data_IF_124621831447
#
_entry.id   IF_124621831447
#
_cell.length_a   1.000
_cell.length_b   1.000
_cell.length_c   1.000
_cell.angle_alpha   90.00
_cell.angle_beta   90.00
_cell.angle_gamma   90.00
#
_symmetry.space_group_name_H-M   'P 1'
#
loop_
_entity.id
_entity.type
_entity.pdbx_description
1 polymer ?
#
# COMPACT_ATOMS: atom_id res chain seq x y z
N UNK A 1 -15.43 -10.39 -6.13
CA UNK A 1 -14.72 -9.44 -4.46
C UNK A 1 -14.30 -8.33 -5.34
N UNK A 2 -14.80 -7.04 -5.09
CA UNK A 2 -13.76 -5.76 -5.31
C UNK A 2 -13.01 -5.12 -4.49
N UNK A 3 -12.11 -4.80 -4.23
CA UNK A 3 -11.45 -3.64 -3.03
C UNK A 3 -12.14 -2.32 -2.64
N UNK A 4 -12.24 -2.64 -1.35
CA UNK A 4 -12.66 -1.64 -0.47
C UNK A 4 -11.68 -0.20 0.00
N UNK A 5 -10.95 -1.24 0.64
CA UNK A 5 -9.81 -0.33 1.26
C UNK A 5 -8.67 -0.79 0.76
N UNK A 6 -7.38 -0.23 1.03
CA UNK A 6 -6.16 -0.22 0.24
C UNK A 6 -5.19 0.94 1.42
N UNK A 7 -4.74 0.15 2.04
CA UNK A 7 -3.32 1.18 2.69
C UNK A 7 -1.66 0.81 2.29
N UNK A 8 -0.73 1.96 2.15
CA UNK A 8 0.84 1.49 2.59
C UNK A 8 1.23 2.04 3.67
N UNK A 9 2.01 1.06 4.02
CA UNK A 9 2.73 1.49 5.34
C UNK A 9 4.60 1.48 4.79
N UNK A 10 5.33 2.30 5.44
CA UNK A 10 6.90 2.99 5.41
C UNK A 10 6.84 1.74 6.51
N UNK A 11 8.55 0.79 6.48
CA UNK A 11 9.48 0.13 7.25
C UNK A 11 8.28 -0.53 8.46
N UNK A 12 6.82 -0.71 8.37
CA UNK A 12 6.46 -1.56 9.12
C UNK A 12 5.58 -0.56 10.17
N UNK A 13 5.81 0.69 10.31
CA UNK A 13 4.82 1.54 10.85
C UNK A 13 3.23 1.67 10.84
N UNK A 14 2.63 0.77 11.64
CA UNK A 14 1.26 0.97 11.01
C UNK A 14 0.36 2.33 11.85
N UNK A 15 1.18 2.89 12.32
CA UNK A 15 0.51 4.33 12.99
C UNK A 15 0.75 5.59 12.18
N UNK A 16 2.01 5.05 11.21
CA UNK A 16 1.85 6.14 9.82
C UNK A 16 1.25 5.47 8.76
N UNK A 17 0.32 4.48 8.82
CA UNK A 17 -0.11 3.71 7.31
C UNK A 17 -0.82 4.92 6.62
N UNK A 18 -0.50 5.09 5.56
CA UNK A 18 -1.83 5.79 4.66
C UNK A 18 -2.79 5.38 3.55
N UNK A 19 -3.71 5.80 3.46
CA UNK A 19 -4.63 5.11 2.41
C UNK A 19 -4.14 5.47 0.93
N UNK A 20 -4.54 4.26 -0.17
CA UNK A 20 -3.95 4.41 -0.98
C UNK A 20 -5.39 4.41 -1.70
N UNK A 21 -5.29 5.23 -2.84
CA UNK A 21 -5.97 5.63 -4.05
C UNK A 21 -5.91 4.56 -4.98
N UNK A 22 -6.20 4.03 -6.29
CA UNK A 22 -6.39 3.43 -7.27
C UNK A 22 -5.88 4.45 -8.26
N UNK A 23 -5.90 4.43 -9.70
CA UNK A 23 -5.38 5.35 -10.21
C UNK A 23 -6.35 5.63 -11.33
N UNK A 24 -7.25 5.32 -11.05
CA UNK A 24 -8.67 5.98 -11.44
C UNK A 24 -9.44 6.73 -10.35
N UNK A 25 -8.84 5.99 -9.07
CA UNK A 25 -9.74 7.09 -8.34
C UNK A 25 -10.84 5.78 -7.95
N UNK A 26 -11.37 4.96 -8.19
CA UNK A 26 -12.31 4.15 -8.03
C UNK A 26 -11.67 2.09 -7.42
N UNK A 27 -12.32 1.94 -6.76
CA UNK A 27 -11.59 0.94 -6.15
C UNK A 27 -13.25 -0.41 -6.82
N UNK A 28 -13.18 -0.38 -8.05
CA UNK A 28 -14.34 -1.16 -8.04
C UNK A 28 -13.50 -2.68 -9.14
N UNK A 29 -12.60 -2.73 -9.58
CA UNK A 29 -12.02 -3.78 -9.88
C UNK A 29 -11.64 -4.85 -9.26
N UNK A 30 -11.56 -5.97 -9.80
CA UNK A 30 -10.85 -7.22 -8.91
C UNK A 30 -9.14 -7.15 -9.22
N UNK A 31 -8.75 -6.71 -9.69
CA UNK A 31 -7.32 -5.93 -9.98
C UNK A 31 -7.21 -4.55 -9.99
N UNK A 32 -6.46 -3.83 -9.10
CA UNK A 32 -6.27 -2.48 -9.29
C UNK A 32 -5.15 -1.50 -9.08
N UNK A 33 -4.68 -0.81 -9.72
CA UNK A 33 -3.20 -0.25 -10.21
C UNK A 33 -2.87 0.75 -9.06
N UNK A 34 -2.21 0.92 -8.15
CA UNK A 34 -1.48 1.91 -7.33
C UNK A 34 -0.43 3.02 -7.29
N UNK A 35 -0.58 4.06 -7.63
CA UNK A 35 0.76 4.76 -7.52
C UNK A 35 1.55 5.28 -6.30
N UNK A 36 2.18 4.82 -5.94
CA UNK A 36 2.73 5.29 -4.22
C UNK A 36 4.18 6.02 -4.53
N UNK A 37 3.55 7.20 -3.59
CA UNK A 37 5.15 8.16 -3.70
C UNK A 37 5.15 7.98 -2.47
N UNK A 38 6.99 7.78 -1.79
CA UNK A 38 7.51 8.15 -0.47
C UNK A 38 8.73 8.98 -0.67
N UNK A 39 8.71 9.89 0.19
CA UNK A 39 9.65 10.98 0.11
C UNK A 39 10.31 11.18 1.70
N UNK A 40 11.69 11.42 1.75
CA UNK A 40 12.03 12.20 3.33
C UNK A 40 12.51 10.41 4.14
N UNK A 41 13.04 9.81 3.24
CA UNK A 41 13.79 8.54 3.52
C UNK A 41 15.59 8.85 3.53
N UNK A 42 16.15 8.38 5.05
CA UNK A 42 17.03 8.24 4.83
C UNK A 42 18.09 7.33 4.29
N UNK A 43 19.21 7.48 3.80
CA UNK A 43 19.69 6.52 3.54
C UNK A 43 19.81 4.87 4.44
N UNK A 44 19.61 4.23 3.75
CA UNK A 44 19.84 2.45 4.17
C UNK A 44 18.35 1.57 3.71
N UNK A 45 18.11 0.81 4.77
CA UNK A 45 17.08 -0.20 4.30
C UNK A 45 15.63 -0.20 4.60
N UNK A 46 14.79 0.07 3.37
CA UNK A 46 13.77 0.02 4.07
C UNK A 46 12.40 -0.46 3.23
N UNK A 47 10.99 -1.05 4.21
CA UNK A 47 10.55 -1.82 3.74
C UNK A 47 9.10 -1.32 2.59
N UNK A 48 8.53 -1.15 1.81
CA UNK A 48 6.96 -0.91 1.56
C UNK A 48 6.25 -1.82 1.76
N UNK A 49 5.07 -1.98 2.78
CA UNK A 49 3.93 -3.03 2.72
C UNK A 49 2.96 -2.26 2.69
N UNK A 50 2.10 -2.68 1.76
CA UNK A 50 0.61 -2.59 1.01
C UNK A 50 -0.25 -3.43 1.49
N UNK A 51 -1.24 -3.16 1.86
CA UNK A 51 -2.56 -4.43 2.61
C UNK A 51 -3.83 -3.55 1.63
N UNK A 52 -4.43 -4.23 1.21
CA UNK A 52 -6.04 -4.21 0.62
C UNK A 52 -6.81 -5.37 1.06
N UNK A 53 -8.17 -4.40 1.16
CA UNK A 53 -9.46 -5.19 2.05
C UNK A 53 -10.48 -5.33 0.85
N UNK A 54 -11.11 -6.55 0.61
CA UNK A 54 -12.38 -6.62 -0.05
C UNK A 54 -13.40 -6.62 0.70
N UNK A 55 -14.56 -6.42 0.24
CA UNK A 55 -16.05 -6.26 0.41
C UNK A 55 -16.94 -7.19 0.94
N UNK A 56 -16.03 -8.46 0.82
CA UNK A 56 -16.23 -9.56 2.18
C UNK A 56 -15.99 -9.55 3.23
N UNK A 57 -14.48 -8.78 3.42
CA UNK A 57 -13.78 -8.34 4.50
C UNK A 57 -12.28 -9.27 4.48
N UNK A 58 -11.77 -10.09 3.37
CA UNK A 58 -11.06 -10.44 3.07
C UNK A 58 -9.44 -9.76 3.21
N UNK A 59 -8.54 -9.79 3.66
CA UNK A 59 -7.63 -9.00 4.12
C UNK A 59 -6.35 -9.32 2.90
N UNK A 60 -5.77 -9.19 1.94
CA UNK A 60 -4.45 -9.59 1.42
C UNK A 60 -3.40 -8.37 2.15
N UNK A 61 -1.74 -8.96 1.72
CA UNK A 61 -1.22 -7.67 1.59
C UNK A 61 0.23 -8.28 1.28
N UNK A 62 0.94 -7.67 0.94
CA UNK A 62 2.62 -7.60 0.55
C UNK A 62 3.41 -7.03 0.49
N UNK A 63 4.83 -7.21 0.70
CA UNK A 63 5.48 -6.24 1.08
C UNK A 63 7.37 -6.15 0.44
N UNK A 64 7.94 -5.40 -0.27
CA UNK A 64 8.69 -4.78 -0.60
C UNK A 64 9.99 -4.26 0.16
N UNK A 65 11.34 -4.73 -0.29
CA UNK A 65 12.62 -3.98 0.39
C UNK A 65 13.37 -3.40 -0.63
N UNK A 66 14.12 -2.28 -0.15
CA UNK A 66 14.75 -1.64 -0.74
C UNK A 66 15.94 -0.78 0.09
N UNK A 67 16.93 0.25 -1.27
CA UNK A 67 18.14 0.12 0.17
C UNK A 67 18.15 1.51 -1.39
N UNK A 68 18.12 2.49 -0.05
CA UNK A 68 18.98 3.80 -0.31
C UNK A 68 20.11 4.14 -0.43
N UNK A 69 20.45 4.76 -0.97
CA UNK A 69 22.10 5.26 -1.35
C UNK A 69 22.84 6.19 -0.28
#
# INVERSE_FOLDING_TARGET
SRLVEADVMVDGKEDEARPLLSVDGILDESEEEFQIKVEGLESGEHSLTIRAKDEAGNIGSDSLRFTLP
#
